data_IF_432599497562
#
_entry.id   IF_432599497562
#
_cell.length_a   1.000
_cell.length_b   1.000
_cell.length_c   1.000
_cell.angle_alpha   90.00
_cell.angle_beta   90.00
_cell.angle_gamma   90.00
#
_symmetry.space_group_name_H-M   'P 1'
#
loop_
_entity.id
_entity.type
_entity.pdbx_description
1 polymer ?
#
# COMPACT_ATOMS: atom_id res chain seq x y z
N UNK A 1 -4.25 -0.83 5.08
CA UNK A 1 -3.42 -0.88 6.02
C UNK A 1 -3.78 -1.66 7.44
N UNK A 2 -3.71 -3.16 7.50
CA UNK A 2 -3.82 -3.64 8.83
C UNK A 2 -3.12 -3.95 9.28
N UNK A 3 -2.97 -3.48 10.90
CA UNK A 3 -2.00 -3.94 11.44
C UNK A 3 -2.33 -4.77 12.54
N UNK A 4 -1.72 -6.05 12.64
CA UNK A 4 -2.13 -7.23 12.86
C UNK A 4 -1.15 -7.49 14.04
N UNK A 5 -2.29 -7.61 15.04
CA UNK A 5 -1.94 -7.37 16.52
C UNK A 5 -1.08 -8.02 17.01
N UNK A 6 -0.29 -9.20 16.49
CA UNK A 6 0.97 -10.31 16.58
C UNK A 6 1.98 -9.93 15.77
N UNK A 7 2.07 -9.10 14.63
CA UNK A 7 3.13 -9.26 13.33
C UNK A 7 3.99 -7.63 13.71
N UNK A 8 5.28 -7.51 13.85
CA UNK A 8 6.12 -6.78 13.37
C UNK A 8 6.52 -6.75 12.23
N UNK A 9 5.79 -5.93 11.28
CA UNK A 9 6.20 -5.63 9.50
C UNK A 9 7.67 -5.79 9.71
N UNK A 10 7.78 -6.17 8.65
CA UNK A 10 9.55 -5.55 7.89
C UNK A 10 9.62 -4.18 7.29
N UNK A 11 10.28 -3.50 7.66
CA UNK A 11 10.05 -1.85 7.07
C UNK A 11 11.23 -1.59 5.97
N UNK A 12 11.96 -2.40 6.40
CA UNK A 12 13.50 -2.51 5.34
C UNK A 12 12.98 -2.20 4.03
N UNK A 13 13.50 -1.50 3.08
CA UNK A 13 12.88 -0.72 1.86
C UNK A 13 11.76 -0.28 1.31
N UNK A 14 11.06 -0.06 2.52
CA UNK A 14 9.78 0.71 2.58
C UNK A 14 9.63 1.88 2.09
N UNK A 15 8.60 2.11 1.12
CA UNK A 15 8.84 3.66 1.08
C UNK A 15 8.14 4.93 1.50
N UNK A 16 8.47 6.04 2.16
CA UNK A 16 8.05 6.51 3.23
C UNK A 16 7.85 8.10 2.41
N UNK A 17 6.88 8.44 1.97
CA UNK A 17 6.47 9.67 1.89
C UNK A 17 6.39 10.63 2.83
N UNK A 18 7.08 11.30 2.75
CA UNK A 18 7.17 12.80 3.87
C UNK A 18 7.10 14.23 3.22
N UNK A 19 6.01 15.00 3.88
CA UNK A 19 5.94 16.82 4.01
C UNK A 19 6.03 17.28 5.20
N UNK A 20 6.73 18.52 5.56
CA UNK A 20 6.84 19.44 6.08
C UNK A 20 7.86 20.59 5.82
N UNK A 21 8.45 21.30 7.02
CA UNK A 21 9.72 22.26 7.05
C UNK A 21 10.85 21.35 7.06
N UNK A 22 11.93 21.92 6.83
CA UNK A 22 13.04 21.50 6.94
C UNK A 22 13.71 20.51 8.44
N UNK A 23 13.52 21.23 9.45
CA UNK A 23 13.54 20.51 10.75
C UNK A 23 12.96 19.43 11.00
N UNK A 24 11.78 19.48 10.69
CA UNK A 24 10.79 18.24 10.10
C UNK A 24 11.34 17.35 9.66
N UNK A 25 11.65 17.57 8.44
CA UNK A 25 12.06 16.65 7.13
C UNK A 25 13.53 15.99 7.96
N UNK A 26 14.46 16.58 8.77
CA UNK A 26 15.56 16.12 9.28
C UNK A 26 15.39 14.90 10.09
N UNK A 27 14.54 15.15 11.44
CA UNK A 27 14.04 14.29 12.22
C UNK A 27 13.67 12.65 11.48
N UNK A 28 12.23 13.03 10.79
CA UNK A 28 11.34 11.95 9.70
C UNK A 28 12.72 11.51 8.85
N UNK A 29 14.03 11.75 8.50
CA UNK A 29 14.82 11.25 7.65
C UNK A 29 15.32 10.13 9.06
N UNK A 30 16.02 10.58 9.99
CA UNK A 30 16.23 9.64 11.36
C UNK A 30 15.54 8.27 11.38
N UNK A 31 14.46 8.58 11.51
CA UNK A 31 13.37 7.91 12.05
C UNK A 31 13.11 6.95 10.52
N UNK A 32 13.00 6.69 9.81
CA UNK A 32 13.32 6.52 7.97
C UNK A 32 14.02 5.21 7.95
N UNK A 33 15.21 6.22 8.24
CA UNK A 33 16.52 5.27 8.37
C UNK A 33 16.68 4.19 9.62
N UNK A 34 16.62 4.41 10.66
CA UNK A 34 16.37 3.62 11.71
C UNK A 34 15.22 2.60 11.38
N UNK A 35 14.38 2.68 10.90
CA UNK A 35 13.60 1.48 10.29
C UNK A 35 14.16 0.60 9.01
N UNK A 36 15.10 1.23 8.50
CA UNK A 36 15.70 0.76 7.31
C UNK A 36 14.89 0.89 5.58
N UNK A 37 13.83 1.82 5.89
CA UNK A 37 12.83 2.40 4.42
C UNK A 37 13.73 2.89 3.83
N UNK A 38 12.61 3.99 2.52
CA UNK A 38 13.59 4.66 2.01
C UNK A 38 12.53 6.07 2.19
N UNK A 39 13.03 7.24 1.65
CA UNK A 39 12.25 8.34 1.55
C UNK A 39 12.26 9.05 0.84
N UNK A 40 10.98 9.84 0.56
CA UNK A 40 10.80 10.48 -0.58
C UNK A 40 10.03 11.85 0.09
N UNK A 41 10.18 13.16 -0.38
CA UNK A 41 9.96 14.24 -0.15
C UNK A 41 8.67 14.96 -0.91
N UNK A 42 7.79 15.09 -0.31
CA UNK A 42 6.08 15.27 -1.35
C UNK A 42 6.58 16.96 -1.27
N UNK A 43 6.10 17.70 -2.61
CA UNK A 43 5.28 19.22 -2.00
C UNK A 43 4.18 18.97 -1.17
N UNK A 44 3.72 19.64 -0.40
CA UNK A 44 2.20 20.00 -0.07
C UNK A 44 1.39 19.88 -1.12
N UNK A 45 0.96 20.73 -2.14
CA UNK A 45 0.13 20.53 -3.25
C UNK A 45 0.28 19.38 -4.09
N UNK A 46 1.07 18.37 -3.85
CA UNK A 46 0.77 17.23 -4.19
C UNK A 46 0.23 15.84 -3.21
N UNK A 47 -0.13 16.35 -2.14
CA UNK A 47 -0.19 15.01 -0.83
C UNK A 47 -1.52 14.55 -1.82
N UNK A 48 -2.20 15.28 -2.01
CA UNK A 48 -3.94 14.73 -2.59
C UNK A 48 -3.46 13.06 -3.56
N UNK A 49 -2.84 13.83 -4.77
CA UNK A 49 -2.50 13.13 -5.98
C UNK A 49 -1.81 11.94 -5.42
N UNK A 50 -0.63 11.72 -4.49
CA UNK A 50 -0.01 10.78 -3.65
C UNK A 50 -1.08 10.09 -2.95
N UNK A 51 -1.82 10.87 -2.34
CA UNK A 51 -3.09 9.35 -1.57
C UNK A 51 -3.82 9.18 -2.53
N UNK A 52 -4.28 9.09 -3.44
CA UNK A 52 -5.19 8.93 -4.56
C UNK A 52 -4.20 7.97 -5.19
N UNK A 53 -3.04 7.83 -6.20
CA UNK A 53 -2.27 6.93 -6.03
C UNK A 53 -1.91 6.02 -5.13
N UNK A 54 -1.99 6.25 -3.94
CA UNK A 54 -1.06 4.88 -2.71
C UNK A 54 -3.24 4.06 -2.67
N UNK A 55 -4.38 5.09 -2.85
CA UNK A 55 -5.71 4.20 -2.36
C UNK A 55 -5.82 2.99 -4.04
N UNK A 56 -5.42 3.93 -5.08
CA UNK A 56 -5.60 2.65 -6.55
C UNK A 56 -4.98 1.69 -6.57
N UNK A 57 -3.72 1.55 -5.85
CA UNK A 57 -2.99 0.23 -5.95
C UNK A 57 -3.05 -0.74 -4.57
N UNK A 58 -3.78 0.18 -3.78
CA UNK A 58 -3.72 -0.89 -2.73
C UNK A 58 -5.12 -1.41 -2.02
N UNK A 59 -6.44 -0.33 -1.30
CA UNK A 59 -6.98 -0.72 -1.21
C UNK A 59 -8.76 -0.57 -2.28
N UNK A 60 -8.45 -0.21 -3.23
CA UNK A 60 -9.13 -0.08 -4.23
C UNK A 60 -8.61 -1.30 -5.34
N UNK A 61 -7.68 -1.73 -5.37
CA UNK A 61 -7.60 -2.65 -6.07
C UNK A 61 -7.96 -4.32 -5.07
N UNK A 62 -7.35 -4.55 -3.70
CA UNK A 62 -7.93 -5.27 -2.99
C UNK A 62 -9.44 -5.25 -3.02
N UNK A 63 -10.33 -4.15 -2.65
CA UNK A 63 -11.68 -3.92 -3.00
C UNK A 63 -11.96 -4.69 -4.60
N UNK A 64 -11.51 -4.80 -5.38
CA UNK A 64 -11.53 -5.49 -6.90
C UNK A 64 -11.80 -6.45 -7.31
N UNK A 65 -10.51 -7.02 -6.40
CA UNK A 65 -9.89 -8.26 -6.47
C UNK A 65 -10.91 -8.98 -5.44
N UNK A 66 -11.44 -8.92 -4.74
CA UNK A 66 -12.41 -9.26 -3.97
C UNK A 66 -14.22 -9.26 -4.49
N UNK A 67 -14.22 -8.20 -5.45
CA UNK A 67 -15.55 -8.28 -6.35
C UNK A 67 -15.70 -9.05 -7.53
N UNK A 68 -14.50 -9.20 -7.86
CA UNK A 68 -14.10 -10.17 -8.83
C UNK A 68 -14.47 -11.50 -8.88
N UNK A 69 -13.52 -11.79 -7.26
CA UNK A 69 -14.03 -13.42 -6.28
C UNK A 69 -15.86 -13.91 -6.89
N UNK A 70 -16.20 -12.43 -6.29
CA UNK A 70 -17.77 -13.17 -6.32
C UNK A 70 -18.79 -13.05 -7.12
N UNK A 71 -18.19 -12.14 -8.24
CA UNK A 71 -18.65 -12.29 -10.09
C UNK A 71 -17.82 -13.57 -10.28
N UNK A 72 -16.78 -14.07 -10.03
CA UNK A 72 -16.51 -15.41 -10.77
C UNK A 72 -17.37 -16.66 -10.05
N UNK A 73 -18.15 -16.26 -9.20
CA UNK A 73 -19.15 -17.27 -8.42
C UNK A 73 -20.44 -17.52 -8.83
N UNK A 74 -20.93 -16.23 -9.63
CA UNK A 74 -21.60 -16.06 -10.66
C UNK A 74 -21.85 -17.27 -11.73
N UNK A 75 -20.41 -16.75 -12.48
CA UNK A 75 -20.05 -18.09 -13.71
C UNK A 75 -19.42 -19.57 -12.67
N UNK A 76 -19.78 -20.49 -11.95
CA UNK A 76 -19.52 -21.13 -11.19
C UNK A 76 -18.20 -21.46 -10.90
N UNK A 77 -17.42 -20.50 -10.98
CA UNK A 77 -15.75 -20.75 -10.35
C UNK A 77 -15.76 -20.72 -9.05
N UNK A 78 -15.05 -21.28 -8.55
CA UNK A 78 -14.76 -21.96 -7.14
C UNK A 78 -13.79 -20.29 -6.78
N UNK A 79 -13.77 -19.94 -5.75
CA UNK A 79 -12.77 -19.26 -4.85
C UNK A 79 -11.58 -19.71 -4.79
N UNK A 80 -11.15 -20.32 -4.92
CA UNK A 80 -9.14 -21.01 -5.21
C UNK A 80 -9.27 -20.55 -6.62
N UNK A 81 -10.03 -20.92 -7.38
CA UNK A 81 -9.86 -20.96 -9.50
C UNK A 81 -10.06 -19.43 -9.49
N UNK A 82 -10.41 -18.51 -8.81
CA UNK A 82 -11.12 -17.12 -9.16
C UNK A 82 -9.53 -16.55 -8.47
N UNK A 83 -8.95 -17.04 -7.41
CA UNK A 83 -7.55 -16.50 -7.10
C UNK A 83 -6.62 -16.60 -7.64
N UNK A 84 -6.24 -18.28 -7.90
CA UNK A 84 -5.40 -18.35 -9.07
C UNK A 84 -5.30 -18.08 -10.40
N UNK A 85 -6.53 -17.43 -10.52
CA UNK A 85 -6.56 -16.80 -11.94
C UNK A 85 -6.00 -15.75 -12.19
N UNK A 86 -6.37 -14.82 -10.91
CA UNK A 86 -6.02 -13.77 -10.63
C UNK A 86 -4.26 -13.16 -10.49
N UNK A 87 -3.77 -14.15 -9.87
CA UNK A 87 -2.06 -14.16 -9.09
C UNK A 87 -1.23 -13.63 -10.19
N UNK A 88 -1.19 -14.34 -11.29
CA UNK A 88 -0.29 -13.76 -12.34
C UNK A 88 -0.29 -12.32 -12.95
N UNK A 89 -1.87 -11.50 -12.27
CA UNK A 89 -2.44 -10.40 -12.60
C UNK A 89 -1.49 -9.18 -11.89
N UNK A 90 -2.24 -9.76 -10.47
CA UNK A 90 -1.63 -8.52 -9.61
C UNK A 90 0.37 -8.99 -9.15
#
# INVERSE_FOLDING_TARGET
MTFVHSLVPDLSGVLFAAEGDAAALRVVRGIVRDLGGEMMVLRKQDKAAYHAFATMICPLLLALLASAEKVAGVAGITPNQARQSMLPIV
#
